data_IF_586370851155
#
_entry.id   IF_586370851155
#
_cell.length_a   1.000
_cell.length_b   1.000
_cell.length_c   1.000
_cell.angle_alpha   90.00
_cell.angle_beta   90.00
_cell.angle_gamma   90.00
#
_symmetry.space_group_name_H-M   'P 1'
#
loop_
_entity.id
_entity.type
_entity.pdbx_description
1 polymer ?
#
# COMPACT_ATOMS: atom_id res chain seq x y z
N UNK A 1 -10.15 6.83 -11.34
CA UNK A 1 -9.05 5.11 -11.28
C UNK A 1 -8.16 5.09 -11.95
N UNK A 2 -7.75 5.59 -13.19
CA UNK A 2 -6.63 4.76 -13.85
C UNK A 2 -5.18 5.93 -13.02
N UNK A 3 -5.79 7.06 -12.24
CA UNK A 3 -4.75 8.33 -11.43
C UNK A 3 -4.63 7.48 -10.57
N UNK A 4 -5.56 6.83 -9.74
CA UNK A 4 -5.01 6.16 -8.40
C UNK A 4 -4.19 5.04 -8.66
N UNK A 5 -4.64 4.33 -9.59
CA UNK A 5 -4.11 2.80 -10.27
C UNK A 5 -2.33 3.31 -10.37
N UNK A 6 -2.05 4.42 -11.01
CA UNK A 6 -1.05 4.79 -11.04
C UNK A 6 -0.26 5.08 -9.64
N UNK A 7 -0.82 6.09 -9.36
CA UNK A 7 -0.43 6.38 -7.01
C UNK A 7 0.17 4.83 -6.98
N UNK A 8 -0.96 3.68 -6.55
CA UNK A 8 -0.71 3.22 -6.34
C UNK A 8 0.82 2.13 -6.79
N UNK A 9 0.22 1.84 -8.05
CA UNK A 9 1.60 0.75 -8.77
C UNK A 9 3.05 1.82 -8.33
N UNK A 10 3.42 3.34 -8.52
CA UNK A 10 4.07 3.86 -8.40
C UNK A 10 4.71 3.68 -6.89
N UNK A 11 3.84 3.59 -5.90
CA UNK A 11 3.94 3.66 -4.56
C UNK A 11 4.79 2.14 -4.41
N UNK A 12 4.09 1.46 -4.88
CA UNK A 12 4.60 -0.13 -4.70
C UNK A 12 6.15 -0.03 -5.07
N UNK A 13 6.13 0.13 -6.40
CA UNK A 13 7.90 0.49 -6.70
C UNK A 13 8.70 1.13 -6.12
N UNK A 14 8.29 2.25 -5.18
CA UNK A 14 9.30 3.03 -4.42
C UNK A 14 9.72 1.98 -3.23
N UNK A 15 8.54 1.39 -2.95
CA UNK A 15 8.32 0.42 -1.33
C UNK A 15 9.44 -0.94 -1.80
N UNK A 16 9.29 -1.60 -2.56
CA UNK A 16 9.94 -2.60 -3.02
C UNK A 16 11.72 -2.51 -3.32
N UNK A 17 11.95 -0.94 -3.38
CA UNK A 17 13.06 -0.59 -3.44
C UNK A 17 13.82 0.28 -2.50
N UNK A 18 12.72 0.55 -1.37
CA UNK A 18 13.00 0.41 -0.44
C UNK A 18 13.45 -0.09 0.85
N UNK A 19 14.67 -0.37 1.56
CA UNK A 19 15.07 -1.48 2.41
C UNK A 19 14.51 -1.47 3.34
N UNK A 20 14.14 -0.63 4.10
CA UNK A 20 13.55 -0.17 5.36
C UNK A 20 12.34 -0.69 5.66
N UNK A 21 11.72 -1.30 4.35
CA UNK A 21 10.40 -1.88 4.28
C UNK A 21 10.19 -3.52 3.32
N UNK A 22 10.63 -3.70 2.29
CA UNK A 22 10.74 -4.66 1.44
C UNK A 22 10.99 -5.75 2.27
N UNK A 23 12.40 -5.94 3.25
CA UNK A 23 12.54 -7.19 3.40
C UNK A 23 11.75 -7.50 4.51
N UNK A 24 10.97 -6.60 5.08
CA UNK A 24 9.76 -7.65 6.07
C UNK A 24 8.36 -7.78 5.43
N UNK A 25 8.01 -6.71 4.49
CA UNK A 25 6.78 -6.93 3.96
C UNK A 25 6.73 -6.89 2.62
N UNK A 26 7.71 -6.80 2.18
CA UNK A 26 7.35 -7.14 0.42
C UNK A 26 8.33 -8.82 0.19
N UNK A 27 8.70 -9.43 1.27
CA UNK A 27 9.90 -10.45 0.89
C UNK A 27 9.05 -11.28 -0.45
N UNK A 28 7.81 -12.01 -0.03
CA UNK A 28 7.18 -12.96 -0.68
C UNK A 28 6.50 -12.40 -2.09
N UNK A 29 6.55 -11.20 -1.95
CA UNK A 29 6.16 -10.42 -3.25
C UNK A 29 7.62 -10.08 -4.24
N UNK A 30 8.59 -10.07 -3.22
CA UNK A 30 10.22 -9.57 -4.59
C UNK A 30 10.18 -11.46 -4.77
N UNK A 31 10.28 -12.04 -4.14
CA UNK A 31 10.75 -13.37 -4.73
C UNK A 31 9.35 -13.40 -5.85
N UNK A 32 8.41 -13.99 -6.05
CA UNK A 32 7.59 -13.60 -6.62
C UNK A 32 7.48 -12.73 -8.20
N UNK A 33 8.20 -11.84 -7.45
CA UNK A 33 7.72 -11.14 -9.34
C UNK A 33 9.51 -11.14 -9.94
N UNK A 34 10.57 -11.12 -8.92
CA UNK A 34 12.00 -11.91 -9.69
C UNK A 34 11.72 -13.52 -10.42
N UNK A 35 10.62 -14.46 -10.01
CA UNK A 35 10.38 -15.42 -10.58
C UNK A 35 9.32 -15.39 -11.94
N UNK A 36 9.28 -14.08 -11.98
CA UNK A 36 8.08 -14.02 -13.05
C UNK A 36 6.52 -13.33 -12.66
N UNK A 37 6.30 -13.99 -11.91
CA UNK A 37 5.13 -14.22 -10.79
C UNK A 37 4.57 -13.17 -10.59
N UNK A 38 3.59 -12.60 -11.30
CA UNK A 38 2.95 -11.20 -11.15
C UNK A 38 1.63 -11.46 -10.16
N UNK A 39 1.05 -12.41 -10.27
CA UNK A 39 -0.01 -12.83 -9.52
C UNK A 39 -0.01 -11.88 -8.12
N UNK A 40 0.56 -12.14 -7.31
CA UNK A 40 0.66 -10.97 -6.12
C UNK A 40 0.71 -9.96 -6.17
N UNK A 41 1.16 -9.30 -7.26
CA UNK A 41 1.62 -7.47 -7.50
C UNK A 41 0.00 -7.61 -7.88
N UNK A 42 -0.41 -8.46 -8.59
CA UNK A 42 -2.12 -7.47 -9.30
C UNK A 42 -2.90 -7.68 -8.38
N UNK A 43 -2.59 -8.47 -7.39
CA UNK A 43 -3.74 -8.59 -6.68
C UNK A 43 -3.46 -7.63 -5.84
N UNK A 44 -2.27 -7.15 -5.19
CA UNK A 44 -1.95 -6.37 -4.19
C UNK A 44 -1.94 -4.82 -4.84
N UNK A 45 -1.64 -4.75 -6.07
CA UNK A 45 -2.09 -3.35 -6.70
C UNK A 45 -3.94 -3.00 -6.86
N UNK A 46 -4.70 -4.31 -7.42
CA UNK A 46 -6.18 -4.16 -7.38
C UNK A 46 -6.62 -3.56 -6.08
N UNK A 47 -6.35 -4.28 -4.96
CA UNK A 47 -6.74 -4.45 -3.78
C UNK A 47 -6.88 -3.15 -3.22
N UNK A 48 -5.23 -2.34 -3.09
CA UNK A 48 -4.80 -0.82 -2.74
C UNK A 48 -5.93 0.39 -3.77
N UNK A 49 -5.78 -0.36 -5.02
CA UNK A 49 -6.81 0.65 -6.06
C UNK A 49 -8.35 0.80 -5.61
N UNK A 50 -8.68 -0.68 -5.08
CA UNK A 50 -10.07 -0.24 -4.84
C UNK A 50 -10.39 0.04 -3.39
N UNK A 51 -9.49 -0.12 -2.70
CA UNK A 51 -9.83 0.49 -0.98
C UNK A 51 -9.71 2.12 -1.18
N UNK A 52 -8.47 2.82 -1.79
CA UNK A 52 -8.59 4.20 -1.93
C UNK A 52 -9.88 4.61 -3.12
N UNK A 53 -10.36 3.88 -4.16
CA UNK A 53 -11.53 4.43 -4.86
C UNK A 53 -12.64 3.94 -3.59
N UNK A 54 -12.80 3.19 -3.28
CA UNK A 54 -13.95 3.70 -2.23
C UNK A 54 -13.88 4.23 -1.38
N UNK A 55 -12.71 4.63 -0.70
CA UNK A 55 -12.57 5.27 0.81
C UNK A 55 -12.52 6.96 0.57
N UNK A 56 -12.57 7.40 -1.03
CA UNK A 56 -12.54 8.55 -1.93
C UNK A 56 -14.14 8.95 -2.52
N UNK A 57 -14.84 7.82 -2.22
CA UNK A 57 -16.58 7.98 -2.21
C UNK A 57 -16.76 7.62 -3.78
N UNK A 58 -15.93 6.91 -4.25
CA UNK A 58 -16.37 6.59 -5.78
C UNK A 58 -17.03 5.46 -5.90
N UNK A 59 -18.74 5.55 -6.31
CA UNK A 59 -19.62 4.68 -6.08
C UNK A 59 -19.94 3.26 -6.88
N UNK A 60 -18.55 3.11 -7.87
CA UNK A 60 -18.98 1.74 -8.66
C UNK A 60 -17.75 1.08 -8.52
N UNK A 61 -17.27 1.14 -7.03
CA UNK A 61 -16.32 0.37 -6.55
C UNK A 61 -16.60 -0.35 -5.60
N UNK A 62 -16.13 -1.47 -5.21
CA UNK A 62 -16.24 -2.24 -4.06
C UNK A 62 -14.64 -2.66 -3.36
N UNK A 63 -14.14 -2.63 -2.25
CA UNK A 63 -13.22 -3.25 -1.63
C UNK A 63 -13.57 -4.61 -1.03
N UNK A 64 -12.73 -5.69 -1.86
CA UNK A 64 -12.84 -7.41 -1.56
C UNK A 64 -11.77 -7.78 -0.70
N UNK A 65 -10.65 -6.94 -0.41
CA UNK A 65 -9.65 -7.39 0.60
C UNK A 65 -9.88 -7.38 2.04
N UNK A 66 -8.63 -7.91 2.60
CA UNK A 66 -8.56 -8.05 4.01
C UNK A 66 -9.50 -6.77 4.48
N UNK A 67 -9.32 -6.74 5.56
CA UNK A 67 -9.92 -5.56 6.72
C UNK A 67 -8.58 -5.23 7.34
N UNK A 68 -8.10 -3.74 7.68
CA UNK A 68 -6.88 -3.65 7.88
C UNK A 68 -5.80 -4.06 8.81
N UNK A 69 -6.77 -4.09 9.66
CA UNK A 69 -6.23 -5.17 10.83
C UNK A 69 -5.69 -6.34 10.61
N UNK A 70 -6.55 -6.86 10.33
CA UNK A 70 -6.29 -8.67 9.66
C UNK A 70 -5.39 -8.52 8.29
N UNK A 71 -5.29 -7.28 7.31
CA UNK A 71 -4.41 -7.48 6.35
C UNK A 71 -2.70 -6.91 7.04
N UNK A 72 -2.60 -6.82 7.85
CA UNK A 72 -1.48 -5.87 8.81
C UNK A 72 -1.40 -7.06 10.23
N UNK A 73 -1.47 -7.98 9.87
CA UNK A 73 -1.37 -9.34 11.15
C UNK A 73 -1.08 -10.39 10.56
N UNK A 74 0.79 -10.60 10.84
CA UNK A 74 0.97 -11.68 10.82
C UNK A 74 0.24 -13.03 11.26
N UNK A 75 -0.32 -12.71 11.80
CA UNK A 75 -1.07 -14.39 12.37
C UNK A 75 -1.88 -14.70 11.56
N UNK A 76 -2.66 -13.49 10.59
CA UNK A 76 -3.92 -13.70 10.01
C UNK A 76 -3.46 -13.22 8.27
N UNK A 77 -2.69 -12.90 7.92
CA UNK A 77 -1.61 -12.88 6.82
C UNK A 77 -0.36 -12.84 6.84
N UNK A 78 -0.34 -14.23 6.02
CA UNK A 78 1.08 -14.81 5.82
C UNK A 78 1.65 -14.22 5.48
N UNK A 79 1.74 -13.32 4.45
CA UNK A 79 2.71 -13.02 3.47
C UNK A 79 2.94 -11.69 4.57
N UNK A 80 3.03 -11.08 5.26
CA UNK A 80 3.39 -9.78 6.06
C UNK A 80 4.30 -10.48 6.77
N UNK A 81 5.55 -10.22 7.09
CA UNK A 81 6.51 -11.00 8.01
C UNK A 81 6.44 -10.46 9.34
N UNK A 82 5.86 -9.62 9.86
CA UNK A 82 5.89 -8.42 10.85
C UNK A 82 4.96 -7.59 11.26
N UNK A 83 4.19 -7.23 12.67
CA UNK A 83 3.93 -6.46 12.85
C UNK A 83 4.32 -4.78 12.19
N UNK A 84 3.17 -3.56 12.16
CA UNK A 84 4.45 -2.32 11.66
C UNK A 84 3.97 -1.61 13.48
N UNK A 85 5.31 -0.93 13.11
CA UNK A 85 5.51 -0.20 14.19
C UNK A 85 5.41 1.75 13.16
N UNK A 86 5.25 2.68 14.45
CA UNK A 86 5.05 3.71 13.75
C UNK A 86 5.95 4.32 13.44
N UNK A 87 7.38 3.96 13.24
CA UNK A 87 8.18 4.35 12.49
C UNK A 87 8.07 3.61 10.97
N UNK A 88 8.04 2.16 10.79
CA UNK A 88 7.68 1.89 9.31
C UNK A 88 5.95 2.11 8.67
N UNK A 89 5.40 3.10 9.46
CA UNK A 89 4.30 3.60 8.80
C UNK A 89 4.29 4.79 8.32
N UNK A 90 5.05 5.51 9.42
CA UNK A 90 5.81 6.79 8.57
C UNK A 90 6.71 6.66 7.13
N UNK A 91 7.63 5.48 7.43
CA UNK A 91 7.96 5.13 5.80
C UNK A 91 7.54 5.47 5.20
N UNK A 92 6.15 4.11 5.00
CA UNK A 92 5.11 4.16 3.87
C UNK A 92 4.68 5.08 3.95
N UNK A 93 4.10 5.87 4.11
CA UNK A 93 3.53 7.27 4.16
C UNK A 93 5.02 8.11 3.50
N UNK A 94 6.14 8.33 3.52
CA UNK A 94 6.69 8.97 2.81
C UNK A 94 7.20 8.19 1.38
N UNK A 95 6.88 6.99 1.60
CA UNK A 95 7.02 6.27 0.24
C UNK A 95 6.10 6.46 -0.53
N UNK A 96 4.86 6.91 -0.23
CA UNK A 96 3.74 7.17 -0.98
C UNK A 96 3.70 8.30 -0.99
N UNK A 97 4.02 9.24 -0.73
CA UNK A 97 4.11 10.74 -1.20
C UNK A 97 5.02 10.71 -2.38
N UNK A 98 6.29 9.78 -2.31
CA UNK A 98 7.45 9.71 -3.39
C UNK A 98 6.66 9.10 -4.41
N UNK A 99 5.54 8.27 -4.58
CA UNK A 99 5.01 7.27 -5.34
C UNK A 99 4.45 8.41 -6.41
N UNK A 100 3.46 9.23 -5.34
CA UNK A 100 2.71 9.84 -6.09
C UNK A 100 3.63 11.65 -6.87
N UNK A 101 4.20 11.74 -6.22
CA UNK A 101 5.31 12.55 -7.32
C UNK A 101 5.91 12.63 -8.27
N UNK A 102 6.22 11.14 -8.60
CA UNK A 102 6.87 10.39 -9.51
C UNK A 102 5.78 10.54 -10.83
N UNK A 103 4.27 10.40 -10.48
CA UNK A 103 3.46 10.57 -11.29
C UNK A 103 2.63 11.53 -11.58
N UNK A 104 3.05 12.84 -11.28
CA UNK A 104 3.19 14.29 -10.87
C UNK A 104 1.56 14.57 -10.42
N UNK A 105 1.15 13.66 -9.46
CA UNK A 105 0.26 14.26 -8.44
C UNK A 105 0.35 15.84 -8.01
N UNK A 106 -0.88 16.76 -7.95
CA UNK A 106 -0.84 17.64 -7.54
C UNK A 106 -0.54 17.57 -5.67
N UNK A 107 0.42 18.51 -5.33
CA UNK A 107 0.36 18.86 -3.71
C UNK A 107 -0.45 18.92 -3.11
N UNK A 108 -1.23 19.55 -3.42
CA UNK A 108 -3.40 19.42 -2.78
C UNK A 108 -3.57 18.03 -2.67
N UNK A 109 -3.45 17.18 -3.73
CA UNK A 109 -4.01 15.82 -3.88
C UNK A 109 -3.05 14.82 -3.35
N UNK A 110 -2.19 15.13 -2.90
CA UNK A 110 -1.18 14.27 -1.79
C UNK A 110 -1.40 14.38 -0.65
N UNK A 111 -1.73 15.90 -0.42
CA UNK A 111 -2.17 15.83 1.22
C UNK A 111 -3.46 15.70 1.40
N UNK A 112 -4.42 15.36 0.37
CA UNK A 112 -5.77 14.35 0.82
C UNK A 112 -5.13 12.89 1.01
N UNK A 113 -4.68 12.47 -0.17
CA UNK A 113 -4.30 11.15 -0.07
C UNK A 113 -3.51 10.57 1.50
N UNK A 114 -2.73 11.27 1.79
CA UNK A 114 -1.71 11.46 2.96
C UNK A 114 -2.78 11.58 4.12
N UNK A 115 -3.74 12.22 4.05
CA UNK A 115 -4.86 12.18 5.36
C UNK A 115 -5.46 11.27 5.75
N UNK A 116 -6.16 10.94 4.42
CA UNK A 116 -6.88 9.17 4.32
C UNK A 116 -5.94 8.41 4.77
N UNK A 117 -4.82 8.21 4.50
CA UNK A 117 -3.90 6.66 4.88
C UNK A 117 -3.34 7.26 6.20
N UNK A 118 -3.23 8.30 7.45
CA UNK A 118 -3.33 8.32 8.09
C UNK A 118 -4.81 8.02 9.04
N UNK A 119 -5.74 8.11 8.35
CA UNK A 119 -6.78 7.60 9.41
C UNK A 119 -6.75 6.05 9.42
N UNK A 120 -6.12 5.28 8.55
CA UNK A 120 -5.93 3.78 9.29
C UNK A 120 -4.73 3.38 10.19
N UNK A 121 -3.86 4.33 10.73
CA UNK A 121 -2.57 4.42 11.57
C UNK A 121 -2.86 2.89 12.72
N UNK A 122 -4.01 3.66 13.29
CA UNK A 122 -4.23 2.98 14.38
C UNK A 122 -4.70 1.17 14.16
N UNK A 123 -5.01 1.30 13.01
CA UNK A 123 -5.38 -0.37 12.63
C UNK A 123 -3.99 -0.72 11.56
N UNK A 124 -3.37 -0.48 10.96
CA UNK A 124 -1.90 -0.76 10.56
C UNK A 124 -0.98 -1.09 11.54
N UNK A 125 -0.70 -0.16 12.09
CA UNK A 125 0.20 0.16 13.65
C UNK A 125 -0.46 -0.87 14.61
N UNK A 126 0.63 -2.01 14.92
CA UNK A 126 0.17 -3.10 15.41
C UNK A 126 1.18 -3.21 16.58
N UNK A 127 2.19 -2.87 16.60
CA UNK A 127 3.21 -3.11 17.40
C UNK A 127 4.11 -1.86 18.03
#
# INVERSE_FOLDING_TARGET
>A
RLGIRSVVDSTIFVIAADTQLNTKFFSVLLAEVGAGNLTGFNILSKNLTDFFCVATGAKNYTYNGLDMVSAHNPATHSRIGSKINNAEFDRFVADLVTGAQKVGLSNQLIGQVGALVETTRSQVVQN
#
